data_IF_370819040660
#
_entry.id   IF_370819040660
#
_cell.length_a   1.000
_cell.length_b   1.000
_cell.length_c   1.000
_cell.angle_alpha   90.00
_cell.angle_beta   90.00
_cell.angle_gamma   90.00
#
_symmetry.space_group_name_H-M   'P 1'
#
loop_
_entity.id
_entity.type
_entity.pdbx_description
1 polymer ?
#
# COMPACT_ATOMS: atom_id res chain seq x y z
N UNK A 1 30.17 47.68 33.81
CA UNK A 1 28.96 46.69 33.60
C UNK A 1 28.77 45.80 32.16
N UNK A 2 28.68 44.70 32.15
CA UNK A 2 28.70 44.20 30.99
C UNK A 2 27.18 43.92 30.53
N UNK A 3 27.45 43.64 29.09
CA UNK A 3 25.89 43.59 28.36
C UNK A 3 25.05 42.50 28.18
N UNK A 4 23.56 42.35 28.50
CA UNK A 4 22.94 41.75 28.12
C UNK A 4 22.09 41.59 26.74
N UNK A 5 22.94 41.07 25.84
CA UNK A 5 22.20 40.48 24.69
C UNK A 5 22.01 39.06 24.00
N UNK A 6 21.37 38.36 24.16
CA UNK A 6 21.03 37.42 23.02
C UNK A 6 19.87 36.43 23.05
N UNK A 7 18.46 37.20 23.62
CA UNK A 7 17.39 36.68 23.62
C UNK A 7 16.10 36.75 22.97
N UNK A 8 16.68 37.92 22.12
CA UNK A 8 15.16 39.07 21.30
C UNK A 8 15.13 38.32 19.78
N UNK A 9 16.51 37.51 19.37
CA UNK A 9 16.17 37.47 18.30
C UNK A 9 15.60 35.98 17.57
N UNK A 10 15.08 35.39 18.48
CA UNK A 10 14.83 33.71 18.24
C UNK A 10 13.09 33.97 17.66
N UNK A 11 12.76 35.00 18.90
CA UNK A 11 11.38 35.10 18.60
C UNK A 11 10.75 35.67 17.50
N UNK A 12 11.59 36.87 17.41
CA UNK A 12 10.67 37.98 15.83
C UNK A 12 10.75 36.60 14.90
N UNK A 13 12.11 35.81 14.76
CA UNK A 13 12.43 34.76 13.59
C UNK A 13 11.15 33.38 13.60
N UNK A 14 10.73 33.29 14.77
CA UNK A 14 9.50 32.41 14.60
C UNK A 14 8.36 33.09 14.26
N UNK A 15 8.10 34.45 14.86
CA UNK A 15 6.55 35.30 14.52
C UNK A 15 6.77 35.29 13.33
N UNK A 16 8.19 36.02 12.25
CA UNK A 16 8.13 35.53 10.93
C UNK A 16 7.87 34.53 10.04
N UNK A 17 8.24 33.42 10.24
CA UNK A 17 7.70 32.11 9.45
C UNK A 17 6.38 31.85 9.92
N UNK A 18 5.85 32.14 11.29
CA UNK A 18 4.42 31.66 11.04
C UNK A 18 3.67 32.08 10.33
N UNK A 19 3.74 34.30 10.20
CA UNK A 19 3.00 34.71 9.62
C UNK A 19 3.57 34.84 7.73
N UNK A 20 4.61 34.15 7.45
CA UNK A 20 5.07 33.65 6.33
C UNK A 20 3.94 32.40 5.85
N UNK A 21 3.80 31.13 7.04
CA UNK A 21 3.19 29.92 7.00
C UNK A 21 1.55 30.43 6.74
N UNK A 22 0.83 31.40 7.14
CA UNK A 22 -0.79 31.62 7.06
C UNK A 22 -0.44 32.65 5.79
N UNK A 23 0.16 33.85 5.14
CA UNK A 23 0.25 34.06 4.24
C UNK A 23 -0.20 32.97 2.97
N UNK A 24 1.01 31.99 3.05
CA UNK A 24 1.61 30.98 1.75
C UNK A 24 0.14 30.44 2.05
N UNK A 25 -0.60 29.80 3.05
CA UNK A 25 -2.42 28.73 3.49
C UNK A 25 -2.88 29.60 2.87
N UNK A 26 -3.22 31.08 2.79
CA UNK A 26 -4.23 32.18 2.53
C UNK A 26 -4.13 32.13 1.05
N UNK A 27 -3.03 31.58 0.30
CA UNK A 27 -2.47 32.44 -0.84
C UNK A 27 -2.64 33.49 -1.22
N UNK A 28 -2.06 34.49 -0.11
CA UNK A 28 -1.63 35.33 -0.31
C UNK A 28 0.26 35.90 -0.49
N UNK A 29 0.69 34.94 -1.01
CA UNK A 29 2.13 34.52 -1.78
C UNK A 29 2.03 34.12 -3.36
N UNK A 30 1.67 34.50 -4.29
CA UNK A 30 1.34 34.34 -5.45
C UNK A 30 2.80 34.65 -6.46
N UNK A 31 3.22 35.57 -6.21
CA UNK A 31 5.01 35.59 -6.93
C UNK A 31 6.04 35.01 -6.41
N UNK A 32 5.96 34.19 -4.44
CA UNK A 32 6.92 33.98 -4.27
C UNK A 32 7.27 35.19 -3.56
N UNK A 33 9.17 34.60 -3.18
CA UNK A 33 9.72 35.47 -1.97
C UNK A 33 10.98 36.07 -2.54
N UNK A 34 11.55 37.01 -2.46
CA UNK A 34 12.95 37.64 -3.15
C UNK A 34 13.91 37.52 -2.15
N UNK A 35 14.71 36.62 -2.30
CA UNK A 35 16.21 36.43 -1.09
C UNK A 35 17.20 36.53 -2.35
N UNK A 36 18.51 37.44 -1.18
CA UNK A 36 19.43 37.58 -2.19
C UNK A 36 18.98 38.00 -3.89
N UNK A 37 18.39 38.79 -4.29
CA UNK A 37 18.09 38.96 -5.46
C UNK A 37 17.18 38.01 -6.53
N UNK A 38 17.29 36.62 -6.15
CA UNK A 38 16.27 35.88 -6.54
C UNK A 38 15.13 35.55 -6.35
N UNK A 39 13.83 35.32 -7.08
CA UNK A 39 12.67 35.11 -7.02
C UNK A 39 12.45 33.62 -6.73
N UNK A 40 11.73 33.15 -5.56
CA UNK A 40 12.04 32.04 -4.49
C UNK A 40 10.22 31.41 -4.32
N UNK A 41 9.41 30.27 -5.12
CA UNK A 41 8.16 30.01 -4.71
C UNK A 41 8.21 29.19 -4.13
N UNK A 42 7.00 29.40 -2.79
CA UNK A 42 6.84 28.67 -1.80
C UNK A 42 5.03 28.19 -2.10
N UNK A 43 5.33 26.51 -1.59
CA UNK A 43 3.63 26.55 -2.11
C UNK A 43 3.41 25.58 -0.82
N UNK A 44 2.03 26.01 -0.48
CA UNK A 44 1.20 24.94 0.67
C UNK A 44 1.16 23.56 0.01
N UNK A 45 1.34 22.59 0.79
CA UNK A 45 0.93 20.93 0.05
C UNK A 45 -0.36 21.02 1.57
N UNK A 46 -1.63 20.75 1.60
CA UNK A 46 -2.46 20.65 2.54
C UNK A 46 -2.41 19.36 3.27
N UNK A 47 -2.30 18.34 2.33
CA UNK A 47 -2.11 17.12 2.70
C UNK A 47 -0.82 16.54 2.15
N UNK A 48 0.57 16.44 2.67
CA UNK A 48 0.57 16.31 3.96
C UNK A 48 1.16 17.18 5.44
N UNK A 49 0.10 18.43 5.04
CA UNK A 49 0.45 19.83 5.79
C UNK A 49 2.16 19.62 5.54
N UNK A 50 2.58 20.56 4.62
CA UNK A 50 4.10 20.41 4.26
C UNK A 50 4.05 22.03 3.18
N UNK A 51 5.39 22.83 3.40
CA UNK A 51 5.73 23.99 2.45
C UNK A 51 6.72 23.72 2.03
N UNK A 52 6.91 23.39 0.49
CA UNK A 52 7.71 23.39 -0.36
C UNK A 52 8.34 24.38 -1.25
N UNK A 53 9.94 24.55 -1.60
CA UNK A 53 10.13 25.52 -1.92
C UNK A 53 11.02 25.12 -3.41
N UNK A 54 10.63 26.07 -4.13
CA UNK A 54 10.80 26.13 -6.12
C UNK A 54 11.80 27.24 -6.26
N UNK A 55 12.50 27.08 -7.15
CA UNK A 55 12.90 28.39 -7.79
C UNK A 55 14.26 28.52 -6.93
N UNK A 56 14.83 27.51 -6.44
CA UNK A 56 16.30 27.63 -5.56
C UNK A 56 17.13 26.98 -6.60
N UNK A 57 18.56 27.30 -7.57
CA UNK A 57 19.29 26.74 -7.62
C UNK A 57 20.02 26.42 -6.63
N UNK A 58 20.25 26.45 -5.67
CA UNK A 58 21.69 26.02 -4.62
C UNK A 58 20.16 25.22 -3.39
N UNK A 59 20.96 24.08 -3.71
CA UNK A 59 20.27 22.95 -2.85
C UNK A 59 20.26 22.81 -1.11
N UNK A 60 21.33 23.37 -0.76
CA UNK A 60 21.30 23.45 0.42
C UNK A 60 20.10 24.99 1.21
N UNK A 61 19.99 25.95 0.10
CA UNK A 61 19.31 27.34 0.61
C UNK A 61 17.73 26.47 0.49
N UNK A 62 17.50 25.35 -0.48
CA UNK A 62 15.98 24.85 -0.69
C UNK A 62 15.73 24.31 0.81
N UNK A 63 16.87 23.50 1.16
CA UNK A 63 16.86 22.58 2.49
C UNK A 63 16.62 23.31 3.31
N UNK A 64 17.47 24.13 3.41
CA UNK A 64 17.33 24.75 4.96
C UNK A 64 16.21 26.22 5.09
N UNK A 65 15.28 26.31 4.01
CA UNK A 65 13.99 27.08 3.65
C UNK A 65 13.06 26.49 3.57
N UNK A 66 13.31 24.94 3.35
CA UNK A 66 12.19 23.82 3.82
C UNK A 66 12.06 23.07 5.10
N UNK A 67 13.36 23.27 5.90
CA UNK A 67 13.35 22.86 7.24
C UNK A 67 12.89 24.43 8.12
N UNK A 68 13.30 25.80 7.67
CA UNK A 68 13.08 26.44 8.42
C UNK A 68 11.12 26.69 8.52
N UNK A 69 10.77 26.56 7.36
CA UNK A 69 8.83 26.67 6.76
C UNK A 69 8.28 25.27 7.43
N UNK A 70 9.11 24.16 7.72
CA UNK A 70 7.89 22.45 7.79
C UNK A 70 8.38 22.40 9.28
N UNK A 71 9.75 23.30 10.04
CA UNK A 71 10.82 22.80 11.46
C UNK A 71 11.09 20.98 11.00
N UNK A 72 10.62 20.44 11.98
CA UNK A 72 11.52 19.63 12.51
C UNK A 72 11.52 18.21 11.24
N UNK A 73 12.55 17.32 11.27
CA UNK A 73 12.27 16.90 10.68
C UNK A 73 11.34 15.21 10.59
N UNK A 74 10.26 15.27 11.32
CA UNK A 74 9.31 14.63 11.31
C UNK A 74 8.44 15.45 10.16
N UNK A 75 8.48 16.38 9.81
CA UNK A 75 7.56 16.98 8.48
C UNK A 75 8.26 16.74 6.95
N UNK A 76 9.51 16.80 7.11
CA UNK A 76 10.38 16.06 5.77
C UNK A 76 9.74 14.27 6.03
N UNK A 77 9.73 13.55 7.22
CA UNK A 77 9.05 12.07 6.66
C UNK A 77 7.80 12.38 6.72
N UNK A 78 6.80 13.20 6.67
CA UNK A 78 5.41 13.46 6.64
C UNK A 78 5.05 13.50 4.96
N UNK A 79 6.05 14.00 4.40
CA UNK A 79 5.94 14.60 3.08
C UNK A 79 6.67 12.89 2.28
N UNK A 80 7.76 12.31 3.13
CA UNK A 80 8.37 11.11 2.28
C UNK A 80 7.20 10.21 2.56
N UNK A 81 6.89 9.49 3.48
CA UNK A 81 5.65 9.01 3.40
C UNK A 81 4.43 9.15 3.01
N UNK A 82 3.76 10.39 2.22
CA UNK A 82 2.83 10.60 2.02
C UNK A 82 3.00 10.32 0.31
N UNK A 83 4.50 10.99 -0.09
CA UNK A 83 4.85 10.54 -1.42
C UNK A 83 4.74 9.00 -1.77
N UNK A 84 5.28 8.71 -0.58
CA UNK A 84 5.26 6.65 -1.01
C UNK A 84 3.61 6.16 -0.82
N UNK A 85 2.90 6.99 -0.03
CA UNK A 85 1.46 6.59 0.11
C UNK A 85 0.44 6.88 -1.06
N UNK A 86 1.04 8.21 -1.55
CA UNK A 86 0.38 8.43 -2.89
C UNK A 86 0.77 7.67 -4.18
N UNK A 87 2.04 7.42 -4.57
CA UNK A 87 2.45 6.27 -5.31
C UNK A 87 1.66 5.01 -5.25
N UNK A 88 1.40 4.37 -3.92
CA UNK A 88 0.90 3.53 -3.51
C UNK A 88 -0.20 3.44 -4.11
N UNK A 89 -1.08 4.53 -3.51
CA UNK A 89 -2.77 4.68 -4.04
C UNK A 89 -2.92 4.85 -5.09
N UNK A 90 -1.95 5.79 -6.17
CA UNK A 90 -1.82 6.36 -7.13
C UNK A 90 -1.52 4.35 -8.59
N UNK A 91 -0.58 3.69 -7.94
CA UNK A 91 -0.47 2.89 -8.58
C UNK A 91 0.01 2.03 -8.20
N UNK A 92 -1.04 1.34 -7.00
CA UNK A 92 -1.64 -0.10 -6.80
C UNK A 92 -3.00 -0.30 -6.33
N UNK A 93 -3.63 0.74 -6.27
CA UNK A 93 -5.34 1.11 -6.28
C UNK A 93 -5.82 -0.14 -6.83
N UNK A 94 -5.47 -0.66 -8.28
CA UNK A 94 -5.75 -1.12 -9.27
C UNK A 94 -5.26 -2.92 -8.75
N UNK A 95 -4.40 -2.92 -7.79
CA UNK A 95 -4.38 -4.25 -7.13
C UNK A 95 -4.97 -4.93 -6.29
N UNK A 96 -5.96 -5.79 -6.99
CA UNK A 96 -6.81 -6.58 -5.07
C UNK A 96 -6.18 -7.30 -4.28
N UNK A 97 -5.01 -6.01 -3.63
CA UNK A 97 -4.93 -6.59 -2.45
C UNK A 97 -4.74 -7.67 -1.08
N UNK A 98 -6.50 -7.15 -1.23
CA UNK A 98 -7.20 -8.02 0.21
C UNK A 98 -7.29 -9.44 -0.43
N UNK A 99 -7.74 -9.64 -1.77
CA UNK A 99 -7.84 -10.97 -2.08
C UNK A 99 -6.09 -11.23 -2.37
N UNK A 100 -5.57 -11.22 -2.96
CA UNK A 100 -3.84 -11.33 -2.59
C UNK A 100 -3.75 -11.53 -1.40
N UNK A 101 -3.84 -10.66 -0.50
CA UNK A 101 -3.19 -11.48 0.96
C UNK A 101 -4.07 -12.18 1.87
N UNK A 102 -5.33 -12.76 1.21
CA UNK A 102 -5.95 -13.46 1.63
C UNK A 102 -5.30 -15.02 0.91
N UNK A 103 -5.30 -15.04 -0.06
CA UNK A 103 -4.49 -16.26 -0.66
C UNK A 103 -3.15 -16.42 0.64
N UNK A 104 -2.11 -15.90 0.22
CA UNK A 104 -1.30 -15.98 1.18
C UNK A 104 -1.08 -16.17 2.57
N UNK A 105 -2.46 -15.81 3.46
CA UNK A 105 -2.23 -16.17 4.46
C UNK A 105 -3.49 -17.32 4.98
N UNK A 106 -4.23 -18.01 3.51
CA UNK A 106 -5.01 -19.54 3.40
C UNK A 106 -3.59 -20.63 2.66
N UNK A 107 -2.62 -20.16 2.52
CA UNK A 107 -2.10 -20.89 1.93
C UNK A 107 -1.10 -22.06 2.44
N UNK A 108 -1.35 -23.31 2.17
CA UNK A 108 -0.49 -24.71 3.12
C UNK A 108 0.09 -25.12 2.38
N UNK A 109 1.18 -25.90 2.61
CA UNK A 109 2.17 -27.09 2.19
C UNK A 109 1.27 -28.26 1.96
N UNK A 110 1.40 -28.56 0.79
CA UNK A 110 0.62 -29.73 0.58
C UNK A 110 1.43 -31.43 0.22
N UNK A 111 2.38 -31.50 0.55
CA UNK A 111 3.49 -32.47 0.24
C UNK A 111 2.77 -33.33 1.66
N UNK A 112 2.53 -32.69 3.04
CA UNK A 112 2.00 -32.78 3.95
C UNK A 112 0.74 -33.90 4.22
N UNK A 113 0.20 -33.54 3.07
CA UNK A 113 -1.70 -34.49 2.59
C UNK A 113 -1.41 -35.19 1.28
N UNK A 114 -0.30 -35.33 0.93
CA UNK A 114 0.07 -36.34 0.11
C UNK A 114 -0.17 -38.02 0.58
N UNK A 115 0.02 -37.57 2.15
CA UNK A 115 -0.15 -39.33 2.83
C UNK A 115 -1.49 -39.22 2.99
N UNK A 116 -2.74 -38.36 2.32
CA UNK A 116 -4.14 -38.64 2.94
C UNK A 116 -4.81 -38.64 1.67
N UNK A 117 -4.69 -38.23 0.81
CA UNK A 117 -4.72 -38.55 -0.59
C UNK A 117 -4.02 -38.45 -1.70
N UNK A 118 -4.85 -39.14 -2.77
CA UNK A 118 -4.06 -39.75 -3.84
C UNK A 118 -4.30 -38.19 -4.69
N UNK A 119 -2.88 -38.30 -5.35
CA UNK A 119 -2.07 -37.21 -6.34
C UNK A 119 -2.97 -36.53 -7.50
N UNK A 120 -3.93 -37.24 -7.52
CA UNK A 120 -4.86 -36.93 -8.81
C UNK A 120 -6.19 -36.07 -7.86
N UNK A 121 -6.50 -36.09 -6.61
CA UNK A 121 -7.68 -35.56 -6.06
C UNK A 121 -6.36 -33.87 -5.69
N UNK A 122 -5.23 -33.99 -5.40
CA UNK A 122 -4.45 -32.62 -4.71
C UNK A 122 -4.05 -31.84 -6.63
N UNK A 123 -4.48 -32.07 -7.51
CA UNK A 123 -3.79 -32.06 -8.79
C UNK A 123 -4.43 -30.38 -9.02
N UNK A 124 -4.05 -29.33 -9.08
CA UNK A 124 -3.98 -28.26 -9.78
C UNK A 124 -4.62 -28.49 -10.85
N UNK A 125 -5.79 -27.56 -11.08
CA UNK A 125 -6.11 -27.42 -12.75
C UNK A 125 -5.13 -26.57 -13.32
N UNK A 126 -4.27 -25.34 -12.88
CA UNK A 126 -3.81 -24.96 -13.83
C UNK A 126 -2.36 -25.02 -13.94
N UNK A 127 -1.57 -25.52 -13.29
CA UNK A 127 0.21 -25.90 -13.27
C UNK A 127 -0.20 -27.54 -14.11
N UNK A 128 -1.44 -28.17 -14.12
CA UNK A 128 -1.62 -29.62 -13.70
C UNK A 128 -1.11 -31.00 -12.80
N UNK A 129 -1.03 -29.87 -11.79
CA UNK A 129 0.64 -31.10 -11.09
C UNK A 129 -0.08 -30.90 -9.66
N UNK A 130 0.68 -31.42 -8.60
CA UNK A 130 0.16 -31.55 -7.26
C UNK A 130 0.97 -30.05 -6.75
N UNK A 131 0.83 -29.05 -6.58
CA UNK A 131 1.06 -27.89 -6.15
C UNK A 131 2.44 -27.68 -4.73
N UNK A 132 3.13 -27.38 -4.67
CA UNK A 132 4.53 -27.70 -3.24
C UNK A 132 3.60 -27.06 -1.60
N UNK A 133 3.04 -25.45 -2.64
CA UNK A 133 2.03 -24.87 -1.84
C UNK A 133 0.81 -24.19 -2.13
N UNK A 134 -0.30 -24.58 -1.74
CA UNK A 134 -2.03 -25.03 -2.56
C UNK A 134 -2.34 -23.79 -1.26
N UNK A 135 -3.98 -23.53 -1.55
CA UNK A 135 -4.74 -22.88 -1.63
C UNK A 135 -6.65 -23.15 -2.21
N UNK A 136 -7.19 -23.38 -0.71
CA UNK A 136 -8.48 -23.76 -1.73
C UNK A 136 -9.05 -22.26 -1.90
N UNK A 137 -9.77 -22.65 -3.45
CA UNK A 137 -10.48 -21.68 -3.95
C UNK A 137 -12.41 -22.63 -3.97
N UNK A 138 -13.19 -21.80 -3.83
CA UNK A 138 -14.58 -22.18 -3.77
C UNK A 138 -14.85 -21.52 -5.89
N UNK A 139 -15.35 -22.86 -6.42
CA UNK A 139 -15.53 -23.36 -7.88
C UNK A 139 -16.38 -21.97 -8.56
N UNK A 140 -17.27 -21.23 -8.06
CA UNK A 140 -18.08 -19.52 -7.71
C UNK A 140 -18.20 -19.35 -6.41
N UNK A 141 -18.77 -17.92 -6.19
CA UNK A 141 -19.04 -17.26 -4.96
C UNK A 141 -20.20 -18.47 -4.24
N UNK A 142 -20.72 -18.75 -5.06
CA UNK A 142 -21.95 -19.79 -4.41
C UNK A 142 -21.62 -21.11 -4.52
N UNK A 143 -20.55 -21.34 -5.10
CA UNK A 143 -20.81 -22.69 -5.13
C UNK A 143 -19.96 -23.58 -3.22
N UNK A 144 -20.51 -24.51 -2.98
CA UNK A 144 -19.76 -25.31 -2.13
C UNK A 144 -18.64 -26.40 -2.59
N UNK A 145 -18.39 -26.33 -3.10
CA UNK A 145 -17.22 -27.35 -3.68
C UNK A 145 -15.48 -26.34 -3.55
N UNK A 146 -14.81 -26.35 -3.27
CA UNK A 146 -13.61 -25.83 -3.39
C UNK A 146 -12.44 -27.00 -4.24
N UNK A 147 -11.68 -26.28 -5.07
CA UNK A 147 -10.17 -26.87 -5.40
C UNK A 147 -9.20 -26.32 -5.14
N UNK A 148 -8.22 -27.26 -4.85
CA UNK A 148 -6.81 -27.55 -4.70
C UNK A 148 -6.20 -26.09 -5.92
N UNK A 149 -5.57 -24.95 -5.25
CA UNK A 149 -4.31 -24.35 -6.74
C UNK A 149 -3.49 -23.85 -5.83
N UNK A 150 -2.30 -24.39 -6.92
CA UNK A 150 -1.30 -23.52 -6.77
C UNK A 150 -0.98 -22.12 -6.17
N UNK A 151 -0.80 -21.68 -5.34
CA UNK A 151 -0.57 -20.00 -4.54
C UNK A 151 -0.14 -19.40 -5.71
N UNK A 152 0.83 -19.43 -6.11
CA UNK A 152 1.99 -18.86 -6.98
C UNK A 152 0.98 -17.97 -8.22
N UNK A 153 0.44 -19.22 -9.26
CA UNK A 153 -0.60 -19.58 -10.54
C UNK A 153 -2.09 -18.53 -9.86
N UNK A 154 -2.47 -18.53 -8.71
CA UNK A 154 -3.68 -18.08 -8.18
C UNK A 154 -3.29 -16.65 -8.05
N UNK A 155 -2.28 -16.12 -7.35
CA UNK A 155 -1.45 -14.66 -7.62
C UNK A 155 -1.56 -14.18 -8.32
N UNK A 156 -0.41 -14.59 -9.68
CA UNK A 156 -1.02 -14.43 -10.95
C UNK A 156 -1.90 -13.85 -11.66
N UNK A 157 -2.91 -15.56 -11.78
CA UNK A 157 -4.38 -14.83 -11.84
C UNK A 157 -5.12 -13.36 -11.28
N UNK A 158 -4.70 -13.44 -10.26
CA UNK A 158 -5.78 -12.10 -9.57
C UNK A 158 -4.93 -10.78 -9.90
N UNK A 159 -3.31 -10.88 -10.02
CA UNK A 159 -3.30 -9.44 -10.30
C UNK A 159 -2.78 -9.15 -11.68
N UNK A 160 -3.19 -10.38 -12.86
CA UNK A 160 -3.40 -9.91 -13.94
C UNK A 160 -5.10 -9.34 -13.94
N UNK A 161 -5.65 -9.36 -12.93
CA UNK A 161 -7.44 -9.42 -13.23
C UNK A 161 -7.61 -10.26 -14.33
N UNK A 162 -7.38 -11.46 -14.42
CA UNK A 162 -7.70 -12.80 -15.27
C UNK A 162 -9.01 -13.26 -14.52
N UNK A 163 -9.88 -13.96 -14.96
CA UNK A 163 -11.24 -14.15 -14.21
C UNK A 163 -11.02 -15.62 -13.95
N UNK A 164 -11.64 -16.00 -12.63
CA UNK A 164 -11.63 -17.96 -12.09
C UNK A 164 -11.40 -18.71 -13.19
N UNK A 165 -10.68 -19.57 -12.90
CA UNK A 165 -10.17 -20.83 -14.26
C UNK A 165 -11.60 -21.49 -14.56
N UNK A 166 -12.16 -21.60 -13.85
CA UNK A 166 -13.78 -22.67 -13.86
C UNK A 166 -14.74 -22.16 -14.13
N UNK A 167 -15.76 -21.51 -13.80
CA UNK A 167 -16.41 -20.16 -13.73
C UNK A 167 -16.58 -18.78 -14.21
N UNK A 168 -15.42 -18.72 -14.11
CA UNK A 168 -15.30 -17.15 -15.03
C UNK A 168 -15.40 -16.11 -14.37
N UNK A 169 -16.07 -16.01 -13.05
CA UNK A 169 -16.31 -15.12 -12.31
C UNK A 169 -14.91 -14.42 -11.98
N UNK A 170 -15.28 -13.17 -11.51
CA UNK A 170 -14.09 -11.90 -10.84
C UNK A 170 -13.69 -12.72 -9.29
N UNK A 171 -12.68 -12.98 -9.42
CA UNK A 171 -12.12 -13.75 -7.93
C UNK A 171 -12.05 -12.69 -6.69
N UNK A 172 -13.09 -13.17 -5.94
CA UNK A 172 -13.12 -12.55 -4.75
C UNK A 172 -12.63 -12.93 -3.75
N UNK A 173 -12.65 -12.14 -2.56
CA UNK A 173 -11.99 -12.67 -1.38
C UNK A 173 -12.92 -14.12 -0.59
N UNK A 174 -14.61 -13.71 -0.85
CA UNK A 174 -15.16 -14.89 -0.23
C UNK A 174 -14.90 -16.26 -0.94
N UNK A 175 -14.40 -16.69 -1.98
CA UNK A 175 -13.83 -17.66 -2.56
C UNK A 175 -12.89 -17.89 -2.18
N UNK A 176 -11.88 -17.35 -1.50
CA UNK A 176 -10.44 -17.85 -0.38
C UNK A 176 -10.71 -18.58 0.63
N UNK A 177 -10.69 -19.48 0.84
CA UNK A 177 -11.21 -20.47 2.16
C UNK A 177 -9.76 -21.12 2.89
N UNK A 178 -10.27 -21.20 4.00
CA UNK A 178 -8.93 -21.56 4.88
C UNK A 178 -8.80 -23.14 4.87
N UNK A 179 -7.80 -24.04 4.97
CA UNK A 179 -7.39 -25.67 5.07
C UNK A 179 -8.15 -25.75 5.65
N UNK A 180 -8.94 -25.79 6.95
CA UNK A 180 -9.65 -25.88 7.83
C UNK A 180 -10.73 -25.98 7.68
N UNK A 181 -11.50 -25.21 6.83
CA UNK A 181 -13.03 -25.09 6.30
C UNK A 181 -13.35 -26.02 5.54
N UNK A 182 -12.32 -26.79 4.51
CA UNK A 182 -12.84 -27.56 3.70
C UNK A 182 -12.31 -28.89 3.97
N UNK A 183 -13.11 -29.72 3.23
CA UNK A 183 -13.09 -31.40 3.88
C UNK A 183 -13.06 -32.28 2.61
N UNK A 184 -12.77 -33.38 1.97
CA UNK A 184 -12.89 -34.01 1.14
C UNK A 184 -14.26 -34.67 1.31
N UNK A 185 -14.85 -34.86 0.15
CA UNK A 185 -16.08 -35.80 0.27
C UNK A 185 -16.01 -37.12 -0.41
N UNK A 186 -16.26 -38.22 0.26
CA UNK A 186 -15.17 -39.71 -0.77
C UNK A 186 -16.60 -39.73 -1.59
N UNK A 187 -17.84 -39.47 -1.19
CA UNK A 187 -19.21 -40.07 -2.17
C UNK A 187 -19.54 -39.21 -3.39
N UNK A 188 -18.80 -38.00 -3.12
CA UNK A 188 -18.80 -37.04 -4.42
C UNK A 188 -17.35 -37.10 -5.45
N UNK A 189 -16.57 -37.39 -4.44
CA UNK A 189 -14.60 -36.86 -4.99
C UNK A 189 -14.35 -35.73 -5.01
N UNK A 190 -14.89 -34.99 -4.31
CA UNK A 190 -14.75 -33.14 -3.82
C UNK A 190 -14.11 -33.04 -2.75
N UNK A 191 -13.11 -31.60 -3.04
CA UNK A 191 -13.51 -31.33 -1.60
C UNK A 191 -14.87 -30.39 -1.22
N UNK A 192 -15.39 -29.69 -0.23
CA UNK A 192 -16.52 -29.19 0.19
C UNK A 192 -16.36 -28.90 1.45
N UNK A 193 -17.29 -27.21 1.03
CA UNK A 193 -17.14 -26.16 2.41
C UNK A 193 -17.76 -27.01 3.48
N UNK A 194 -17.08 -27.34 5.16
CA UNK A 194 -17.65 -27.44 5.69
C UNK A 194 -19.10 -26.65 6.26
N UNK A 195 -19.92 -27.26 6.41
CA UNK A 195 -21.42 -26.56 7.03
C UNK A 195 -21.42 -26.13 9.01
N UNK A 196 -21.50 -24.94 8.84
CA UNK A 196 -21.30 -24.81 10.19
C UNK A 196 -22.51 -25.30 11.34
#
# INVERSE_FOLDING_TARGET
MPLITSNLSSNAALQSIEILREAVRQNLVTDGITINGHKIGIHYCHRPDVFLVSGCKDGMLKMLLELGLNGSNESVKRLRTWQLSAVIDSQLSFLPLGVCYKILSNSFSVQAEECFFSKEHLRCPIILDTPDSGVFIKNSVISNICNLYDKNSMLKLVISGSPHPLSREPITEAMIIGKNECYFDQGRGNFMLKEN
#
